data_IF_470359983149
#
_entry.id   IF_470359983149
#
_cell.length_a   1.000
_cell.length_b   1.000
_cell.length_c   1.000
_cell.angle_alpha   90.00
_cell.angle_beta   90.00
_cell.angle_gamma   90.00
#
_symmetry.space_group_name_H-M   'P 1'
#
loop_
_entity.id
_entity.type
_entity.pdbx_description
1 polymer ?
#
# COMPACT_ATOMS: atom_id res chain seq x y z
N UNK A 1 7.56 13.43 -38.12
CA UNK A 1 8.10 14.47 -36.61
C UNK A 1 6.68 14.52 -35.30
N UNK A 2 6.73 14.13 -34.59
CA UNK A 2 5.28 14.00 -33.88
C UNK A 2 5.60 15.74 -33.20
N UNK A 3 4.67 16.31 -33.85
CA UNK A 3 4.51 17.61 -32.92
C UNK A 3 3.91 17.24 -31.63
N UNK A 4 4.90 18.13 -30.81
CA UNK A 4 4.80 18.11 -29.00
C UNK A 4 3.05 18.58 -29.11
N UNK A 5 2.77 18.09 -28.44
CA UNK A 5 1.22 18.37 -27.58
C UNK A 5 1.30 19.96 -27.41
N UNK A 6 0.34 20.78 -27.68
CA UNK A 6 0.19 22.03 -27.27
C UNK A 6 0.50 22.52 -25.84
N UNK A 7 -0.29 22.03 -25.01
CA UNK A 7 0.25 22.27 -23.51
C UNK A 7 1.13 21.61 -23.18
N UNK A 8 1.87 21.05 -23.80
CA UNK A 8 3.52 20.44 -23.34
C UNK A 8 4.25 21.39 -22.37
N UNK A 9 5.02 22.26 -23.00
CA UNK A 9 5.38 23.52 -22.42
C UNK A 9 4.73 23.76 -20.72
N UNK A 10 3.51 23.89 -20.62
CA UNK A 10 2.28 24.19 -19.69
C UNK A 10 2.49 23.27 -18.56
N UNK A 11 2.18 22.08 -19.42
CA UNK A 11 2.29 20.80 -18.24
C UNK A 11 3.66 20.46 -17.45
N UNK A 12 4.65 20.94 -18.20
CA UNK A 12 6.30 20.58 -17.97
C UNK A 12 6.50 21.76 -16.73
N UNK A 13 5.97 23.08 -17.14
CA UNK A 13 5.79 24.13 -16.07
C UNK A 13 5.07 23.51 -14.72
N UNK A 14 3.99 22.94 -14.75
CA UNK A 14 3.57 22.76 -13.77
C UNK A 14 4.07 21.48 -12.54
N UNK A 15 4.63 20.69 -13.22
CA UNK A 15 5.27 19.30 -13.41
C UNK A 15 6.78 20.07 -12.56
N UNK A 16 7.38 20.75 -12.58
CA UNK A 16 8.71 21.67 -12.36
C UNK A 16 8.02 22.00 -11.16
N UNK A 17 6.68 22.83 -10.77
CA UNK A 17 6.48 23.44 -9.95
C UNK A 17 6.19 22.78 -8.88
N UNK A 18 5.31 21.25 -9.13
CA UNK A 18 5.47 20.22 -8.60
C UNK A 18 6.36 20.29 -7.29
N UNK A 19 7.92 19.51 -8.07
CA UNK A 19 8.75 19.35 -7.54
C UNK A 19 9.10 19.97 -6.48
N UNK A 20 9.17 21.62 -7.59
CA UNK A 20 10.14 22.58 -6.30
C UNK A 20 9.17 22.54 -4.56
N UNK A 21 7.93 22.56 -4.77
CA UNK A 21 6.76 22.18 -3.51
C UNK A 21 7.00 21.35 -2.69
N UNK A 22 7.48 20.20 -3.38
CA UNK A 22 7.69 19.26 -2.64
C UNK A 22 9.09 19.44 -2.21
N UNK A 23 9.99 19.81 -2.64
CA UNK A 23 11.56 19.52 -2.64
C UNK A 23 11.59 21.01 -1.12
N UNK A 24 10.54 22.19 -1.23
CA UNK A 24 9.97 23.06 -0.43
C UNK A 24 9.41 22.86 0.97
N UNK A 25 8.47 21.61 0.83
CA UNK A 25 8.20 20.67 2.16
C UNK A 25 8.84 20.05 2.94
N UNK A 26 9.80 19.04 2.25
CA UNK A 26 11.08 18.33 2.61
C UNK A 26 12.21 19.20 3.61
N UNK A 27 12.42 20.56 2.77
CA UNK A 27 13.53 21.55 3.85
C UNK A 27 13.24 22.13 4.74
N UNK A 28 11.51 22.41 4.60
CA UNK A 28 11.20 22.69 6.13
C UNK A 28 10.83 21.97 7.13
N UNK A 29 10.26 20.87 6.77
CA UNK A 29 10.72 19.43 7.69
C UNK A 29 11.53 19.13 8.21
N UNK A 30 12.90 19.22 7.22
CA UNK A 30 14.13 19.39 8.06
C UNK A 30 14.73 20.17 8.61
N UNK A 31 14.46 21.66 8.36
CA UNK A 31 14.49 22.23 9.02
C UNK A 31 14.00 22.63 10.65
N UNK A 32 13.01 21.80 10.84
CA UNK A 32 12.19 21.92 11.99
C UNK A 32 12.64 21.04 13.09
N UNK A 33 13.67 19.84 12.01
CA UNK A 33 14.01 18.74 12.80
C UNK A 33 15.17 19.58 13.35
N UNK A 34 16.06 20.06 12.57
CA UNK A 34 17.41 20.70 13.11
C UNK A 34 16.94 21.63 14.11
N UNK A 35 16.19 21.99 14.53
CA UNK A 35 15.63 23.00 15.76
C UNK A 35 15.40 22.18 16.80
N UNK A 36 15.01 21.11 16.96
CA UNK A 36 14.48 20.58 17.54
C UNK A 36 15.69 19.60 18.16
N UNK A 37 16.57 19.03 17.11
CA UNK A 37 17.81 18.32 17.62
C UNK A 37 18.95 19.20 18.86
N UNK A 38 18.70 20.77 18.64
CA UNK A 38 19.89 21.77 19.09
C UNK A 38 19.18 22.08 20.46
N UNK A 39 17.93 21.37 20.90
CA UNK A 39 17.60 21.79 22.23
C UNK A 39 17.70 20.33 23.28
N UNK A 40 18.65 20.15 23.20
CA UNK A 40 19.50 18.82 23.94
C UNK A 40 19.22 19.13 25.83
N UNK A 41 18.61 20.20 26.59
CA UNK A 41 18.60 19.75 27.80
C UNK A 41 16.73 19.54 28.09
N UNK A 42 16.77 19.25 29.37
CA UNK A 42 15.56 19.67 29.97
C UNK A 42 14.60 18.18 30.66
N UNK A 43 13.65 18.34 31.07
CA UNK A 43 12.88 17.58 31.76
C UNK A 43 12.84 15.81 31.33
N UNK A 44 12.51 14.96 32.12
CA UNK A 44 11.85 13.63 31.40
C UNK A 44 11.09 13.52 30.20
N UNK A 45 9.82 14.63 30.58
CA UNK A 45 8.87 14.55 30.14
C UNK A 45 8.66 15.50 28.07
N UNK A 46 9.93 16.22 28.69
CA UNK A 46 10.25 17.41 27.07
C UNK A 46 11.06 15.99 26.41
N UNK A 47 12.15 15.29 27.00
CA UNK A 47 12.21 14.31 26.08
C UNK A 47 11.91 13.59 25.05
N UNK A 48 10.81 13.00 25.79
CA UNK A 48 9.66 11.85 26.01
C UNK A 48 8.59 13.10 24.30
N UNK A 49 8.48 13.86 24.84
CA UNK A 49 7.85 14.80 24.14
C UNK A 49 8.19 15.56 21.97
N UNK A 50 9.69 15.57 22.58
CA UNK A 50 10.57 15.49 21.37
C UNK A 50 10.49 14.39 20.69
N UNK A 51 10.82 13.19 21.62
CA UNK A 51 11.18 11.96 20.63
C UNK A 51 9.78 11.62 19.75
N UNK A 52 8.76 11.52 20.33
CA UNK A 52 7.68 11.52 19.79
C UNK A 52 7.44 12.69 18.55
N UNK A 53 7.61 13.76 18.43
CA UNK A 53 7.70 14.67 17.32
C UNK A 53 8.82 14.62 16.74
N UNK A 54 10.09 13.96 17.07
CA UNK A 54 11.28 13.86 15.77
C UNK A 54 10.57 12.28 15.31
N UNK A 55 9.98 11.37 15.65
CA UNK A 55 9.12 10.30 15.15
C UNK A 55 8.28 10.56 14.24
N UNK A 56 7.61 11.36 14.28
CA UNK A 56 6.52 11.96 13.67
C UNK A 56 7.24 12.71 12.43
N UNK A 57 8.22 13.37 12.30
CA UNK A 57 9.04 13.99 11.15
C UNK A 57 9.97 13.41 10.43
N UNK A 58 9.92 12.13 10.99
CA UNK A 58 11.21 10.83 10.32
C UNK A 58 9.58 10.07 9.50
N UNK A 59 8.45 9.96 10.15
CA UNK A 59 7.27 9.48 9.34
C UNK A 59 7.48 10.16 8.22
N UNK A 60 7.33 11.86 8.33
CA UNK A 60 6.80 12.43 7.29
C UNK A 60 8.13 12.63 5.96
N UNK A 61 9.02 12.67 6.38
CA UNK A 61 10.01 12.84 5.65
C UNK A 61 10.33 11.41 4.66
N UNK A 62 9.87 10.26 5.13
CA UNK A 62 10.02 8.91 4.49
C UNK A 62 8.63 8.71 3.43
N UNK A 63 7.37 9.74 4.37
CA UNK A 63 6.30 10.02 2.89
C UNK A 63 6.60 10.45 1.69
N UNK A 64 7.30 11.54 1.83
CA UNK A 64 7.91 12.84 1.16
C UNK A 64 9.04 12.03 0.19
N UNK A 65 9.75 10.60 0.62
CA UNK A 65 10.57 10.12 -0.57
C UNK A 65 9.88 9.47 -1.79
N UNK A 66 10.05 9.64 -2.53
CA UNK A 66 9.62 9.20 -3.96
C UNK A 66 10.46 8.43 -4.62
N UNK A 67 11.89 8.55 -4.17
CA UNK A 67 13.08 7.47 -4.71
C UNK A 67 12.89 7.74 -6.19
N UNK A 68 12.82 6.69 -7.34
CA UNK A 68 12.58 6.87 -8.61
C UNK A 68 11.69 7.06 -9.44
N UNK A 69 10.47 7.17 -8.35
CA UNK A 69 8.87 7.45 -9.01
C UNK A 69 8.68 8.74 -9.37
N UNK A 70 7.89 8.73 -10.53
CA UNK A 70 7.35 9.93 -10.79
C UNK A 70 6.03 11.01 -10.40
N UNK A 71 5.82 12.13 -9.80
CA UNK A 71 5.08 12.26 -8.64
C UNK A 71 3.88 12.76 -9.11
N UNK A 72 3.89 12.99 -10.41
CA UNK A 72 2.48 13.38 -11.12
C UNK A 72 2.84 12.62 -12.53
N UNK A 73 1.56 11.98 -13.04
CA UNK A 73 1.08 11.26 -13.59
C UNK A 73 -0.06 11.41 -14.67
N UNK A 74 -1.13 12.14 -14.06
CA UNK A 74 -2.26 12.45 -15.09
C UNK A 74 -2.98 13.95 -14.70
N UNK A 75 -3.86 14.06 -15.11
CA UNK A 75 -4.87 15.17 -14.77
C UNK A 75 -6.08 14.92 -14.98
N UNK A 76 -7.19 15.45 -14.45
CA UNK A 76 -8.44 15.35 -14.21
C UNK A 76 -8.99 16.47 -14.87
N UNK A 77 -10.10 16.93 -15.83
CA UNK A 77 -10.42 18.26 -16.05
C UNK A 77 -12.33 17.76 -15.81
N UNK A 78 -13.36 18.07 -14.63
CA UNK A 78 -14.31 18.08 -14.38
C UNK A 78 -15.11 19.14 -14.69
N UNK A 79 -16.09 19.23 -14.70
CA UNK A 79 -17.31 20.60 -14.42
C UNK A 79 -17.75 20.20 -13.12
N UNK A 80 -17.25 22.02 -12.48
CA UNK A 80 -17.48 22.31 -11.13
C UNK A 80 -19.15 22.48 -10.59
N UNK A 81 -19.05 22.29 -9.61
CA UNK A 81 -20.48 22.37 -8.92
C UNK A 81 -20.57 23.71 -8.64
N UNK A 82 -21.44 24.09 -9.59
CA UNK A 82 -22.25 25.65 -9.82
C UNK A 82 -21.77 26.39 -11.47
N UNK A 83 -21.87 27.75 -11.18
CA UNK A 83 -21.61 28.38 -12.63
C UNK A 83 -20.07 28.25 -12.59
N UNK A 84 -18.75 28.15 -11.73
CA UNK A 84 -17.91 28.17 -11.66
C UNK A 84 -17.16 27.34 -12.69
N UNK A 85 -17.11 27.28 -14.37
CA UNK A 85 -16.58 26.69 -15.58
C UNK A 85 -16.11 25.27 -14.92
N UNK A 86 -14.58 25.19 -15.55
CA UNK A 86 -13.73 23.66 -15.52
C UNK A 86 -12.92 24.12 -14.06
N UNK A 87 -12.81 22.60 -13.33
CA UNK A 87 -11.98 22.53 -12.61
C UNK A 87 -11.11 21.71 -12.62
N UNK A 88 -9.91 21.69 -12.50
CA UNK A 88 -8.77 20.91 -12.89
C UNK A 88 -7.99 20.26 -11.30
N UNK A 89 -7.55 19.04 -11.45
CA UNK A 89 -6.83 18.48 -10.88
C UNK A 89 -5.70 17.59 -11.63
N UNK A 90 -4.40 17.71 -11.41
CA UNK A 90 -3.12 17.07 -11.19
C UNK A 90 -3.06 15.91 -10.02
N UNK A 91 -3.36 14.78 -10.62
CA UNK A 91 -3.57 13.25 -10.07
C UNK A 91 -1.49 12.83 -9.94
N UNK A 92 -1.17 12.73 -8.97
CA UNK A 92 -0.18 11.88 -8.73
C UNK A 92 0.14 11.05 -7.23
N UNK A 93 1.30 10.76 -6.66
CA UNK A 93 1.87 10.25 -5.90
C UNK A 93 1.71 10.24 -4.39
N UNK A 94 1.49 11.46 -4.58
CA UNK A 94 1.76 12.41 -2.76
C UNK A 94 0.92 13.18 -2.92
N UNK A 95 0.47 13.87 -1.82
CA UNK A 95 -0.64 14.95 -2.50
C UNK A 95 0.67 16.41 -1.77
N UNK A 96 0.62 17.02 -2.64
CA UNK A 96 1.53 18.32 -2.64
C UNK A 96 0.83 19.74 -2.56
N UNK A 97 1.04 20.75 -1.53
CA UNK A 97 0.79 22.25 -1.30
C UNK A 97 1.51 22.78 -1.72
N UNK A 98 1.06 24.32 -1.89
CA UNK A 98 2.03 24.96 -2.16
C UNK A 98 1.87 26.34 -1.01
N UNK A 99 2.58 27.18 -1.10
CA UNK A 99 2.84 27.97 0.33
C UNK A 99 1.13 29.05 0.72
N UNK A 100 0.12 28.79 0.07
CA UNK A 100 -0.82 29.31 -0.11
C UNK A 100 -2.10 27.95 0.64
N UNK A 101 -1.43 26.89 0.81
CA UNK A 101 -1.60 25.71 0.73
C UNK A 101 -3.13 24.96 0.23
N UNK A 102 -2.76 25.51 -1.12
CA UNK A 102 -3.69 24.77 -2.35
C UNK A 102 -2.45 24.03 -2.74
N UNK A 103 -4.18 22.54 -3.40
CA UNK A 103 -3.23 21.41 -3.86
C UNK A 103 -2.75 21.63 -5.13
N UNK A 104 -1.29 21.29 -5.46
CA UNK A 104 -0.89 21.21 -6.31
C UNK A 104 -1.05 19.95 -7.60
N UNK A 105 -0.42 19.17 -6.22
CA UNK A 105 -0.91 17.59 -6.61
C UNK A 105 -1.80 16.99 -5.69
N UNK A 106 -2.87 16.34 -6.49
CA UNK A 106 -3.93 15.23 -5.37
C UNK A 106 -2.96 13.45 -5.47
N UNK A 107 -3.51 13.43 -4.63
CA UNK A 107 -2.25 11.74 -4.06
C UNK A 107 -3.88 11.10 -4.78
N UNK A 108 -3.32 9.81 -5.80
CA UNK A 108 -4.36 9.20 -6.30
C UNK A 108 -5.09 8.50 -5.22
N UNK A 109 -4.62 8.25 -4.25
CA UNK A 109 -6.01 7.45 -3.26
C UNK A 109 -6.88 8.59 -2.67
N UNK A 110 -6.91 9.76 -3.30
CA UNK A 110 -8.37 10.46 -2.82
C UNK A 110 -9.45 10.37 -3.52
N UNK A 111 -10.34 10.47 -2.81
CA UNK A 111 -11.71 9.79 -3.66
C UNK A 111 -11.80 10.65 -4.78
N UNK A 112 -11.52 12.07 -4.66
CA UNK A 112 -11.62 13.33 -6.19
C UNK A 112 -10.92 12.41 -7.17
N UNK A 113 -10.00 11.77 -7.05
CA UNK A 113 -8.94 11.06 -7.93
C UNK A 113 -9.35 9.34 -8.56
N UNK A 114 -10.98 9.18 -8.04
CA UNK A 114 -11.83 7.90 -8.64
C UNK A 114 -12.07 7.82 -10.21
N UNK A 115 -12.44 9.09 -10.59
CA UNK A 115 -12.68 9.30 -11.83
C UNK A 115 -11.53 9.19 -12.77
N UNK A 116 -10.63 9.75 -12.31
CA UNK A 116 -9.15 9.50 -13.12
C UNK A 116 -8.94 7.50 -13.74
N UNK A 117 -9.12 6.40 -13.10
CA UNK A 117 -9.42 5.22 -13.13
C UNK A 117 -10.65 4.47 -13.40
N UNK A 118 -11.80 5.11 -12.71
CA UNK A 118 -13.24 4.63 -13.36
C UNK A 118 -14.26 4.79 -14.34
N UNK A 119 -13.58 6.43 -15.29
CA UNK A 119 -14.41 6.66 -15.41
C UNK A 119 -14.20 6.18 -17.15
N UNK A 120 -15.57 6.28 -17.57
CA UNK A 120 -15.63 5.59 -18.89
C UNK A 120 -16.97 6.31 -20.16
N UNK A 121 -16.53 6.27 -21.08
CA UNK A 121 -17.17 7.35 -21.91
C UNK A 121 -18.71 7.12 -21.46
N UNK A 122 -19.28 5.86 -21.15
CA UNK A 122 -20.75 5.44 -20.54
C UNK A 122 -20.80 6.05 -19.28
N UNK A 123 -20.24 6.25 -18.81
CA UNK A 123 -20.37 6.85 -16.62
C UNK A 123 -19.12 7.80 -16.64
N UNK A 124 -18.87 8.94 -17.26
CA UNK A 124 -18.00 10.08 -17.00
C UNK A 124 -17.37 10.70 -15.75
N UNK A 125 -18.37 9.96 -15.16
CA UNK A 125 -18.49 10.31 -13.29
C UNK A 125 -18.05 12.11 -13.05
N UNK A 126 -18.78 12.88 -13.88
CA UNK A 126 -18.58 14.31 -14.42
C UNK A 126 -16.86 14.96 -15.00
N UNK A 127 -16.03 14.25 -15.34
CA UNK A 127 -15.65 14.42 -16.21
C UNK A 127 -15.89 15.07 -17.58
N UNK A 128 -14.94 15.58 -17.92
CA UNK A 128 -14.88 16.42 -19.31
C UNK A 128 -13.77 15.79 -20.14
N UNK A 129 -12.09 15.79 -19.20
CA UNK A 129 -11.32 15.34 -20.16
C UNK A 129 -10.73 14.50 -19.04
N UNK A 130 -9.66 13.73 -19.19
CA UNK A 130 -8.59 12.51 -18.76
C UNK A 130 -7.34 12.82 -19.72
N UNK A 131 -6.48 13.02 -19.02
CA UNK A 131 -5.06 13.33 -19.53
C UNK A 131 -4.28 12.49 -18.49
N UNK A 132 -3.14 11.77 -19.52
CA UNK A 132 -2.25 10.84 -19.24
C UNK A 132 -0.64 11.74 -19.34
N UNK A 133 -0.05 11.23 -18.47
CA UNK A 133 1.81 11.51 -18.75
C UNK A 133 1.84 10.81 -18.95
N UNK A 134 3.17 10.71 -20.19
CA UNK A 134 4.26 9.77 -19.99
C UNK A 134 5.44 10.85 -19.61
N UNK A 135 5.80 10.10 -18.01
CA UNK A 135 7.07 10.83 -17.04
C UNK A 135 7.90 10.25 -16.95
N UNK A 136 9.41 10.50 -16.96
CA UNK A 136 10.40 10.30 -16.37
C UNK A 136 10.99 10.89 -15.54
N UNK A 137 11.13 10.65 -13.79
CA UNK A 137 11.59 11.38 -13.15
C UNK A 137 10.42 13.02 -13.40
N UNK A 138 11.39 14.07 -13.48
CA UNK A 138 10.78 14.97 -13.52
C UNK A 138 10.42 15.58 -15.14
N UNK A 139 10.74 14.86 -16.17
CA UNK A 139 10.69 15.10 -17.48
C UNK A 139 9.14 14.23 -18.04
N UNK A 140 8.81 15.62 -18.59
CA UNK A 140 7.59 15.27 -19.39
C UNK A 140 8.02 14.41 -20.62
N UNK A 141 7.23 13.66 -21.11
CA UNK A 141 7.92 12.91 -22.34
C UNK A 141 6.72 13.14 -23.61
N UNK A 142 5.60 12.95 -23.10
CA UNK A 142 4.26 13.00 -24.01
C UNK A 142 2.40 12.80 -23.09
N UNK A 143 2.31 13.55 -23.68
CA UNK A 143 0.49 13.73 -22.88
C UNK A 143 -0.29 12.96 -24.22
N UNK A 144 -0.98 12.60 -23.05
CA UNK A 144 -2.34 11.56 -24.43
C UNK A 144 -3.85 12.19 -23.40
N UNK A 145 -4.74 12.81 -24.13
CA UNK A 145 -6.03 13.29 -23.81
C UNK A 145 -7.24 12.46 -24.57
N UNK A 146 -7.86 12.77 -22.98
CA UNK A 146 -9.36 11.08 -23.36
C UNK A 146 -10.29 12.24 -23.28
N UNK A 147 -11.01 12.53 -23.84
CA UNK A 147 -12.45 13.83 -23.70
C UNK A 147 -13.89 12.86 -23.19
N UNK A 148 -14.92 13.25 -22.83
CA UNK A 148 -15.44 12.83 -21.98
C UNK A 148 -16.99 13.57 -22.15
N UNK A 149 -17.94 13.45 -23.13
CA UNK A 149 -19.35 13.92 -23.27
C UNK A 149 -20.04 13.61 -24.44
N UNK A 150 -21.25 14.44 -24.74
CA UNK A 150 -21.86 14.26 -25.90
C UNK A 150 -20.82 14.58 -27.15
N UNK A 151 -21.12 12.96 -27.34
CA UNK A 151 -20.22 13.63 -29.27
C UNK A 151 -18.82 12.46 -29.02
N UNK A 152 -18.37 12.49 -27.51
CA UNK A 152 -16.92 12.20 -27.39
C UNK A 152 -16.99 10.50 -26.59
N UNK A 153 -17.17 9.68 -27.07
CA UNK A 153 -17.00 8.16 -26.23
C UNK A 153 -15.77 7.64 -25.96
N UNK A 154 -15.31 8.64 -24.83
CA UNK A 154 -13.68 8.38 -24.16
C UNK A 154 -13.03 8.08 -25.44
N UNK A 155 -12.60 8.62 -26.77
CA UNK A 155 -11.44 8.83 -27.74
C UNK A 155 -11.00 10.02 -28.39
N UNK A 156 -10.25 10.57 -27.82
CA UNK A 156 -9.24 11.57 -28.02
C UNK A 156 -9.48 12.23 -29.69
N UNK A 157 -9.63 13.00 -29.73
CA UNK A 157 -10.12 13.20 -31.36
C UNK A 157 -8.95 12.62 -32.49
N UNK A 158 -9.73 12.06 -33.78
CA UNK A 158 -9.57 12.58 -34.80
C UNK A 158 -10.65 12.54 -35.59
N UNK A 159 -10.61 13.77 -36.89
CA UNK A 159 -11.55 14.41 -37.55
C UNK A 159 -12.54 13.06 -38.42
N UNK A 160 -13.60 13.63 -38.37
CA UNK A 160 -14.71 13.07 -39.54
C UNK A 160 -15.64 11.44 -39.29
N UNK A 161 -16.98 11.83 -38.94
CA UNK A 161 -17.70 11.20 -39.53
C UNK A 161 -17.24 10.91 -41.17
N UNK A 162 -16.39 10.15 -41.77
CA UNK A 162 -16.70 9.69 -42.76
C UNK A 162 -15.60 8.36 -43.11
N UNK A 163 -16.30 7.12 -43.23
CA UNK A 163 -16.33 6.08 -44.09
C UNK A 163 -14.79 5.51 -44.55
N UNK A 164 -14.44 4.09 -44.80
CA UNK A 164 -13.90 3.66 -45.54
C UNK A 164 -12.51 2.71 -45.03
N UNK A 165 -12.72 1.48 -44.64
CA UNK A 165 -11.59 0.36 -44.79
C UNK A 165 -9.80 1.10 -44.54
N UNK A 166 -9.38 0.73 -44.13
CA UNK A 166 -7.58 0.84 -44.41
C UNK A 166 -7.47 0.54 -42.41
N UNK A 167 -6.22 -0.16 -42.68
CA UNK A 167 -5.51 -0.54 -41.00
C UNK A 167 -4.69 0.47 -40.66
N UNK A 168 -4.94 1.31 -39.81
CA UNK A 168 -4.14 2.14 -38.61
C UNK A 168 -5.03 2.02 -37.19
N UNK A 169 -3.60 1.70 -36.48
CA UNK A 169 -3.82 0.91 -35.17
C UNK A 169 -4.39 1.98 -33.98
N UNK A 170 -5.51 1.24 -32.89
CA UNK A 170 -5.58 1.81 -31.94
C UNK A 170 -5.29 3.08 -31.50
N UNK A 171 -4.90 3.83 -31.45
CA UNK A 171 -3.92 4.97 -31.08
C UNK A 171 -4.85 5.70 -29.68
N UNK A 172 -4.94 4.67 -28.66
CA UNK A 172 -5.70 5.22 -27.25
C UNK A 172 -4.58 4.23 -26.25
N UNK A 173 -3.46 3.72 -26.16
CA UNK A 173 -2.74 3.06 -25.62
C UNK A 173 -1.25 3.06 -26.32
N UNK A 174 -1.04 4.01 -26.28
CA UNK A 174 0.68 4.31 -26.72
C UNK A 174 1.38 4.25 -25.63
N UNK A 175 0.85 5.95 -24.80
CA UNK A 175 1.74 5.74 -23.59
C UNK A 175 1.53 4.81 -22.50
N UNK A 176 0.00 4.36 -22.24
CA UNK A 176 0.54 3.37 -21.65
C UNK A 176 0.92 1.54 -21.60
N UNK A 177 1.25 2.02 -23.32
CA UNK A 177 2.51 0.72 -23.26
C UNK A 177 3.62 1.10 -22.91
N UNK A 178 4.00 2.08 -23.39
CA UNK A 178 5.44 2.88 -23.14
C UNK A 178 5.56 2.65 -21.37
N UNK A 179 4.73 3.40 -20.86
CA UNK A 179 4.56 2.79 -19.66
C UNK A 179 4.50 0.93 -19.06
N UNK A 180 4.07 0.76 -19.84
CA UNK A 180 3.98 -1.01 -19.74
C UNK A 180 5.13 -1.63 -20.24
N UNK A 181 6.10 -0.89 -21.19
CA UNK A 181 7.36 -1.49 -21.72
C UNK A 181 8.49 -1.28 -20.85
N UNK A 182 8.19 0.05 -19.64
CA UNK A 182 9.23 0.27 -19.28
C UNK A 182 9.31 -0.24 -18.01
N UNK A 183 9.74 -1.49 -17.50
CA UNK A 183 9.79 -2.24 -16.24
C UNK A 183 9.89 -3.84 -16.19
N UNK A 184 11.31 -4.03 -16.58
CA UNK A 184 11.68 -5.68 -16.42
C UNK A 184 12.97 -5.58 -15.56
N UNK A 185 12.86 -4.86 -14.35
CA UNK A 185 13.97 -4.61 -13.60
C UNK A 185 13.91 -5.89 -12.11
N UNK A 186 14.62 -6.37 -11.76
CA UNK A 186 14.42 -7.28 -10.59
C UNK A 186 13.73 -7.31 -9.48
N UNK A 187 12.71 -6.41 -9.83
CA UNK A 187 11.79 -5.44 -8.68
C UNK A 187 10.58 -5.60 -9.53
N UNK A 188 9.79 -5.46 -8.77
CA UNK A 188 8.10 -5.02 -8.96
C UNK A 188 8.18 -3.42 -9.34
N UNK A 189 7.62 -3.30 -10.52
CA UNK A 189 7.20 -1.84 -10.76
C UNK A 189 6.10 -1.58 -10.32
N UNK A 190 6.12 -0.22 -9.97
CA UNK A 190 4.90 0.36 -9.87
C UNK A 190 3.99 0.64 -10.66
N UNK A 191 2.60 0.78 -10.80
CA UNK A 191 1.25 0.28 -11.50
C UNK A 191 0.30 1.75 -11.27
N UNK A 192 1.01 2.57 -10.28
CA UNK A 192 -0.03 3.85 -10.16
C UNK A 192 -1.17 4.27 -11.53
N UNK A 193 -0.13 4.56 -12.36
CA UNK A 193 -0.42 5.34 -13.07
C UNK A 193 -1.21 4.30 -14.69
N UNK A 194 -0.81 3.24 -14.08
CA UNK A 194 -1.70 2.28 -15.13
C UNK A 194 -2.82 1.71 -14.36
N UNK A 195 -3.34 1.88 -13.54
CA UNK A 195 -4.49 1.13 -12.85
C UNK A 195 -5.27 0.72 -13.56
N UNK A 196 -6.34 -0.16 -13.85
CA UNK A 196 -7.63 -0.44 -14.56
C UNK A 196 -8.47 0.10 -13.53
N UNK A 197 -9.58 0.31 -14.00
CA UNK A 197 -10.84 0.43 -13.57
C UNK A 197 -11.48 -1.00 -12.12
N UNK A 198 -11.14 -2.22 -12.95
CA UNK A 198 -11.42 -3.28 -12.51
C UNK A 198 -10.74 -4.08 -11.08
N UNK A 199 -9.29 -2.95 -11.23
CA UNK A 199 -8.40 -3.20 -10.33
C UNK A 199 -8.63 -1.93 -9.43
N UNK A 200 -9.01 -0.70 -9.67
CA UNK A 200 -9.34 0.08 -8.83
C UNK A 200 -10.58 -0.34 -8.03
N UNK A 201 -11.56 -1.13 -8.79
CA UNK A 201 -12.88 -1.61 -8.11
C UNK A 201 -12.12 -2.52 -6.73
N UNK A 202 -11.12 -3.25 -6.84
CA UNK A 202 -11.04 -4.08 -5.81
C UNK A 202 -9.73 -3.50 -5.09
N UNK A 203 -9.06 -2.10 -5.05
CA UNK A 203 -8.24 -1.07 -4.54
C UNK A 203 -9.33 -0.56 -3.57
N UNK A 204 -10.01 -0.20 -4.13
CA UNK A 204 -11.40 0.50 -2.92
C UNK A 204 -12.84 -0.12 -2.77
N UNK A 205 -12.55 -1.04 -3.02
CA UNK A 205 -13.58 -2.53 -1.87
C UNK A 205 -13.80 -1.94 -0.54
N UNK A 206 -15.00 -1.79 -0.05
CA UNK A 206 -15.04 -1.71 1.42
C UNK A 206 -14.35 -2.80 2.30
N UNK A 207 -13.75 -2.26 3.31
CA UNK A 207 -12.44 -2.74 3.97
C UNK A 207 -13.34 -4.10 5.36
N UNK A 208 -14.98 -4.14 5.23
CA UNK A 208 -15.41 -4.98 6.35
C UNK A 208 -15.55 -6.44 5.46
N UNK A 209 -14.65 -7.01 6.03
CA UNK A 209 -14.91 -8.48 5.78
C UNK A 209 -13.44 -9.04 4.79
N UNK A 210 -13.94 -10.45 4.13
CA UNK A 210 -12.46 -10.86 3.60
C UNK A 210 -13.29 -11.05 2.03
N UNK A 211 -12.45 -10.31 1.27
CA UNK A 211 -12.06 -10.35 0.41
C UNK A 211 -10.93 -11.10 -0.89
N UNK A 212 -11.51 -12.27 -1.42
CA UNK A 212 -10.48 -12.57 -2.22
C UNK A 212 -10.75 -11.98 -3.70
N UNK A 213 -9.02 -12.46 -4.32
CA UNK A 213 -8.62 -12.02 -5.37
C UNK A 213 -8.46 -12.92 -6.26
N UNK A 214 -8.76 -13.43 -7.47
CA UNK A 214 -8.92 -14.23 -7.97
C UNK A 214 -8.67 -13.70 -9.58
N UNK A 215 -7.51 -14.61 -10.20
CA UNK A 215 -7.12 -14.00 -11.60
C UNK A 215 -5.99 -14.65 -12.04
N UNK A 216 -6.43 -15.11 -13.56
CA UNK A 216 -4.91 -15.65 -13.93
C UNK A 216 -3.28 -15.07 -14.23
N UNK A 217 -2.39 -15.75 -14.45
CA UNK A 217 -0.97 -15.14 -14.32
C UNK A 217 -1.12 -14.22 -14.91
N UNK A 218 -0.01 -13.37 -14.52
CA UNK A 218 -0.09 -11.92 -14.73
C UNK A 218 -0.68 -10.67 -14.82
N UNK A 219 -2.15 -10.85 -14.37
CA UNK A 219 -3.11 -10.28 -14.48
C UNK A 219 -2.70 -9.29 -13.09
N UNK A 220 -1.36 -8.75 -12.56
CA UNK A 220 -1.07 -7.97 -11.54
C UNK A 220 -1.73 -7.93 -9.87
N UNK A 221 -2.53 -9.14 -9.74
CA UNK A 221 -3.38 -9.31 -8.31
C UNK A 221 -2.34 -8.93 -6.87
N UNK A 222 -0.65 -9.35 -7.30
CA UNK A 222 0.05 -9.42 -6.00
C UNK A 222 -0.27 -7.41 -5.90
N UNK A 223 0.52 -6.89 -6.92
CA UNK A 223 0.36 -5.99 -6.54
C UNK A 223 -0.97 -4.61 -6.41
N UNK A 224 -2.05 -5.30 -6.97
CA UNK A 224 -3.56 -4.60 -6.73
C UNK A 224 -3.58 -4.47 -5.13
N UNK A 225 -3.00 -5.71 -4.58
CA UNK A 225 -3.28 -6.67 -2.95
C UNK A 225 -2.77 -5.44 -2.58
N UNK A 226 -1.55 -5.15 -2.92
CA UNK A 226 -0.91 -4.14 -2.10
C UNK A 226 -1.07 -2.62 -2.44
N UNK A 227 -1.63 -2.15 -3.00
CA UNK A 227 -2.10 -1.18 -3.51
C UNK A 227 -3.21 -1.18 -3.07
N UNK A 228 -4.10 -1.77 -2.69
CA UNK A 228 -5.70 -2.26 -1.60
C UNK A 228 -5.05 -1.82 -0.14
N UNK A 229 -4.32 -2.83 0.20
CA UNK A 229 -3.55 -2.08 1.60
C UNK A 229 -2.87 -1.00 1.69
N UNK A 230 -2.43 0.37 0.88
CA UNK A 230 -1.59 1.51 0.82
C UNK A 230 -3.06 2.37 0.71
N UNK A 231 -3.99 1.75 0.14
CA UNK A 231 -5.39 2.91 -0.36
C UNK A 231 -6.44 2.61 1.25
N UNK A 232 -6.17 1.49 1.67
CA UNK A 232 -6.96 1.63 2.75
C UNK A 232 -6.12 2.14 4.35
N UNK A 233 -4.70 2.09 4.54
CA UNK A 233 -4.28 2.66 5.21
C UNK A 233 -4.32 4.16 5.25
N UNK A 234 -4.95 4.83 4.08
CA UNK A 234 -5.00 6.43 3.88
C UNK A 234 -6.23 6.90 4.29
N UNK A 235 -7.17 5.77 3.78
CA UNK A 235 -8.90 6.14 4.03
C UNK A 235 -9.41 5.84 5.28
N UNK A 236 -8.88 4.94 5.96
CA UNK A 236 -9.35 4.27 7.54
C UNK A 236 -8.36 4.57 8.47
N UNK A 237 -7.58 5.73 8.46
CA UNK A 237 -6.27 6.07 9.30
C UNK A 237 -6.75 5.74 10.36
N UNK A 238 -7.47 6.21 11.25
CA UNK A 238 -8.17 6.29 12.58
C UNK A 238 -8.48 4.84 13.30
N UNK A 239 -8.69 3.89 12.45
CA UNK A 239 -8.15 2.29 12.95
C UNK A 239 -6.96 1.52 12.60
N UNK A 240 -7.07 1.96 11.64
CA UNK A 240 -5.53 0.98 10.86
C UNK A 240 -4.16 1.31 11.70
N UNK A 241 -4.22 2.83 12.03
CA UNK A 241 -2.33 3.04 12.24
C UNK A 241 -1.91 2.40 13.62
N UNK A 242 -2.58 2.14 14.12
CA UNK A 242 -2.65 1.11 15.56
C UNK A 242 -2.52 -0.17 15.60
N UNK A 243 -3.18 -0.72 14.70
CA UNK A 243 -3.11 -1.81 13.92
C UNK A 243 -2.56 -2.71 13.07
N UNK A 244 -1.71 -2.25 12.20
CA UNK A 244 -0.89 -2.38 11.16
C UNK A 244 -1.32 -3.28 10.31
N UNK A 245 -0.45 -3.56 9.26
CA UNK A 245 -0.83 -4.66 8.18
C UNK A 245 0.28 -5.46 8.44
N UNK A 246 -0.48 -6.92 8.26
CA UNK A 246 0.22 -8.47 8.53
C UNK A 246 0.27 -8.54 7.17
N UNK A 247 1.60 -8.56 6.18
CA UNK A 247 1.76 -9.28 4.48
C UNK A 247 2.50 -10.35 5.12
N UNK A 248 1.59 -11.28 4.26
CA UNK A 248 2.04 -12.87 4.79
C UNK A 248 2.52 -13.01 3.21
N UNK A 249 3.99 -13.22 3.03
CA UNK A 249 4.40 -14.05 1.56
C UNK A 249 4.97 -15.58 1.49
N UNK A 250 5.18 -16.28 0.29
CA UNK A 250 5.81 -17.56 0.75
C UNK A 250 6.83 -17.58 1.15
N UNK A 251 7.79 -16.61 0.32
CA UNK A 251 9.52 -16.65 0.76
C UNK A 251 9.68 -15.16 0.96
N UNK A 252 11.58 -15.29 1.53
CA UNK A 252 11.55 -13.86 1.23
C UNK A 252 11.85 -12.68 0.49
N UNK A 253 12.35 -14.07 -0.15
CA UNK A 253 12.65 -13.18 -2.40
C UNK A 253 11.49 -12.78 -2.19
N UNK A 254 10.46 -13.41 -2.30
CA UNK A 254 9.19 -12.21 -2.38
C UNK A 254 8.60 -11.17 -2.27
N UNK A 255 8.89 -11.53 -0.33
CA UNK A 255 8.88 -9.91 -0.18
C UNK A 255 9.82 -9.13 -0.28
N UNK A 256 11.41 -9.40 -0.36
CA UNK A 256 12.00 -8.00 -0.83
C UNK A 256 11.53 -7.67 -2.42
N UNK A 257 11.14 -8.53 -3.26
CA UNK A 257 10.68 -7.97 -4.70
C UNK A 257 9.82 -7.39 -4.64
N UNK A 258 8.13 -7.30 -3.31
CA UNK A 258 7.50 -6.06 -3.00
C UNK A 258 7.72 -4.99 -2.27
N UNK A 259 8.73 -4.97 -1.79
CA UNK A 259 9.02 -3.96 -0.35
C UNK A 259 9.28 -2.56 -0.79
N UNK A 260 9.39 -2.61 -2.25
CA UNK A 260 9.15 -1.51 -3.72
C UNK A 260 8.46 -0.81 -3.95
N UNK A 261 6.96 -1.70 -3.53
CA UNK A 261 5.94 -0.96 -3.81
C UNK A 261 5.06 -0.47 -2.42
N UNK A 262 5.46 -0.86 -1.23
CA UNK A 262 5.23 -0.09 -0.04
C UNK A 262 5.85 0.78 0.38
N UNK A 263 6.99 1.19 -0.28
CA UNK A 263 7.97 2.05 0.84
C UNK A 263 7.16 3.78 0.57
N UNK A 264 6.20 3.98 -0.26
CA UNK A 264 5.25 4.97 0.16
C UNK A 264 4.31 5.09 1.45
N UNK A 265 4.60 3.87 1.86
CA UNK A 265 3.85 3.60 3.20
C UNK A 265 5.03 3.50 4.02
N UNK A 266 5.37 4.67 4.55
CA UNK A 266 6.17 5.18 5.59
C UNK A 266 5.45 5.18 6.67
N UNK A 267 3.94 4.41 6.75
CA UNK A 267 3.30 4.56 7.61
C UNK A 267 3.66 3.36 8.60
N UNK A 268 3.88 3.40 10.28
CA UNK A 268 3.40 2.42 11.19
C UNK A 268 2.72 2.06 11.33
N UNK A 269 3.11 0.39 10.91
CA UNK A 269 2.56 -0.49 10.87
C UNK A 269 2.21 -1.23 9.53
N UNK A 270 3.04 -1.25 8.43
CA UNK A 270 3.36 -2.49 7.79
C UNK A 270 4.33 -4.15 8.41
N UNK A 271 4.16 -4.76 8.83
CA UNK A 271 4.74 -5.79 9.26
C UNK A 271 4.66 -7.22 7.97
N UNK A 272 6.00 -7.13 7.05
CA UNK A 272 6.26 -8.40 6.13
C UNK A 272 6.68 -9.52 6.90
N UNK A 273 5.68 -10.74 7.02
CA UNK A 273 6.45 -11.95 7.22
C UNK A 273 6.20 -12.96 6.10
N UNK A 274 7.22 -14.47 6.13
CA UNK A 274 6.82 -15.11 5.74
C UNK A 274 6.49 -16.70 6.77
N UNK A 275 5.48 -17.67 6.14
CA UNK A 275 4.61 -18.39 7.09
C UNK A 275 5.81 -18.86 8.05
N UNK A 276 6.94 -19.32 8.10
CA UNK A 276 7.82 -19.60 9.16
C UNK A 276 8.42 -18.48 9.74
N UNK A 277 8.45 -17.32 9.64
CA UNK A 277 8.70 -16.12 11.01
C UNK A 277 7.69 -16.13 11.64
N UNK A 278 6.56 -16.10 11.87
CA UNK A 278 5.21 -15.91 12.14
C UNK A 278 5.36 -16.58 13.82
N UNK A 279 6.01 -17.49 14.09
CA UNK A 279 6.34 -18.03 15.65
C UNK A 279 8.03 -17.49 16.38
N UNK A 280 7.58 -16.01 17.03
CA UNK A 280 8.61 -15.49 17.46
C UNK A 280 9.29 -16.81 17.92
N UNK A 281 10.95 -16.40 17.61
CA UNK A 281 12.19 -17.64 18.46
C UNK A 281 12.60 -18.90 17.93
N UNK A 282 11.45 -19.09 17.28
CA UNK A 282 11.67 -20.92 16.26
C UNK A 282 11.89 -20.18 14.84
N UNK A 283 13.35 -21.40 14.84
CA UNK A 283 13.59 -21.95 13.18
C UNK A 283 12.89 -23.19 12.81
N UNK A 284 12.46 -22.94 11.36
CA UNK A 284 12.39 -24.12 10.67
C UNK A 284 13.46 -25.02 9.91
N UNK A 285 13.69 -26.30 10.74
CA UNK A 285 14.76 -26.42 10.59
C UNK A 285 14.28 -27.93 9.43
N UNK A 286 13.78 -29.01 9.26
CA UNK A 286 13.71 -29.64 9.01
C UNK A 286 12.61 -29.65 7.82
N UNK A 287 12.86 -30.27 6.42
CA UNK A 287 12.04 -30.92 5.70
C UNK A 287 11.24 -31.68 5.27
N UNK A 288 10.08 -31.47 5.59
CA UNK A 288 8.93 -32.77 5.74
C UNK A 288 8.30 -33.09 4.59
N UNK A 289 8.40 -34.62 4.27
CA UNK A 289 7.63 -34.69 3.94
C UNK A 289 6.18 -34.07 2.94
N UNK A 290 5.64 -34.03 1.77
CA UNK A 290 4.37 -33.77 1.33
C UNK A 290 3.15 -34.14 2.65
N UNK A 291 3.41 -35.57 2.40
CA UNK A 291 2.29 -36.32 3.26
C UNK A 291 2.25 -35.71 4.63
N UNK A 292 3.39 -35.45 5.40
CA UNK A 292 3.44 -35.10 6.63
C UNK A 292 2.99 -33.55 6.45
N UNK A 293 3.54 -32.81 5.96
CA UNK A 293 2.65 -31.15 5.73
C UNK A 293 1.31 -31.33 5.43
N UNK A 294 0.86 -32.02 4.60
CA UNK A 294 -0.88 -32.31 4.52
C UNK A 294 -1.45 -32.56 5.70
N UNK A 295 -0.98 -33.70 6.61
CA UNK A 295 -1.44 -34.01 7.84
C UNK A 295 -1.42 -33.11 8.84
N UNK A 296 -0.23 -32.60 8.54
CA UNK A 296 0.22 -31.23 9.93
C UNK A 296 -0.53 -29.79 9.53
N UNK A 297 -1.28 -29.31 8.19
CA UNK A 297 -1.90 -28.35 8.02
C UNK A 297 -3.47 -28.50 8.43
N UNK A 298 -3.65 -30.01 8.19
CA UNK A 298 -4.95 -30.35 8.47
C UNK A 298 -5.88 -30.17 9.91
N UNK A 299 -7.20 -29.02 9.96
CA UNK A 299 -7.94 -28.75 10.96
C UNK A 299 -7.78 -29.57 12.29
N UNK A 300 -8.05 -30.98 11.56
CA UNK A 300 -8.00 -32.10 12.58
C UNK A 300 -6.50 -32.20 13.31
N UNK A 301 -5.57 -32.02 13.42
CA UNK A 301 -4.32 -31.52 14.07
C UNK A 301 -4.72 -30.66 15.66
N UNK A 302 -5.42 -29.84 15.53
CA UNK A 302 -5.39 -29.37 16.63
C UNK A 302 -6.53 -30.09 17.86
N UNK A 303 -7.09 -31.20 17.15
CA UNK A 303 -7.46 -32.46 18.46
C UNK A 303 -6.31 -33.30 18.83
N UNK A 304 -5.51 -33.49 17.61
CA UNK A 304 -3.92 -34.30 18.09
C UNK A 304 -2.91 -33.41 19.13
N UNK A 305 -3.30 -31.75 18.79
CA UNK A 305 -2.27 -31.62 19.86
C UNK A 305 -2.87 -31.08 21.42
N UNK A 306 -4.31 -30.68 21.18
CA UNK A 306 -5.14 -30.64 22.25
C UNK A 306 -4.86 -31.80 22.95
N UNK A 307 -4.90 -32.94 22.26
CA UNK A 307 -4.65 -34.42 23.08
C UNK A 307 -3.44 -34.41 23.96
N UNK A 308 -2.50 -34.22 23.19
CA UNK A 308 -1.28 -34.20 23.22
C UNK A 308 -0.87 -33.48 24.66
N UNK A 309 -1.17 -32.32 24.58
CA UNK A 309 -0.81 -31.51 25.55
C UNK A 309 -1.68 -32.60 27.33
N UNK A 310 -2.74 -32.53 26.98
CA UNK A 310 -3.70 -33.24 27.90
C UNK A 310 -2.93 -34.39 28.35
N UNK A 311 -2.26 -35.17 27.72
CA UNK A 311 -1.51 -36.48 27.97
C UNK A 311 -0.47 -36.16 28.72
N UNK A 312 -0.10 -34.98 28.72
CA UNK A 312 1.09 -34.51 29.52
C UNK A 312 0.67 -33.77 30.94
N UNK A 313 -0.76 -33.68 31.16
CA UNK A 313 -1.38 -33.52 32.61
C UNK A 313 -0.94 -34.55 33.19
N UNK A 314 0.15 -34.76 33.62
CA UNK A 314 0.29 -36.57 34.67
C UNK A 314 0.30 -36.12 36.08
N UNK A 315 -0.57 -36.68 36.70
CA UNK A 315 0.31 -36.86 38.01
C UNK A 315 1.62 -37.15 38.51
N UNK A 316 2.03 -36.86 39.41
CA UNK A 316 3.47 -37.03 40.00
C UNK A 316 3.64 -38.61 40.26
N UNK A 317 4.59 -39.44 39.64
CA UNK A 317 4.42 -41.06 39.96
C UNK A 317 5.15 -41.04 41.43
N UNK A 318 5.85 -40.31 42.13
CA UNK A 318 6.41 -40.83 42.99
C UNK A 318 5.92 -39.03 44.10
N UNK A 319 6.53 -39.08 44.95
CA UNK A 319 5.91 -38.05 46.26
C UNK A 319 7.49 -37.10 45.92
N UNK A 320 6.90 -35.94 46.06
CA UNK A 320 7.64 -35.59 45.39
C UNK A 320 8.40 -34.33 46.49
N UNK A 321 9.88 -34.18 47.11
CA UNK A 321 10.04 -33.45 48.18
C UNK A 321 11.15 -31.95 48.06
N UNK A 322 10.72 -30.80 47.95
CA UNK A 322 11.55 -29.95 47.37
C UNK A 322 12.11 -29.03 48.78
N UNK A 323 12.86 -28.39 48.80
CA UNK A 323 13.63 -28.09 49.53
C UNK A 323 13.37 -26.29 49.61
N UNK A 324 12.94 -25.36 50.37
CA UNK A 324 11.89 -24.27 50.73
C UNK A 324 12.54 -23.71 51.87
N UNK A 325 13.20 -22.95 51.84
CA UNK A 325 13.77 -22.04 53.26
C UNK A 325 14.59 -22.97 53.76
N UNK A 326 14.15 -22.40 55.20
CA UNK A 326 14.67 -23.78 56.04
C UNK A 326 13.59 -24.74 56.33
N UNK A 327 12.41 -25.44 55.03
CA UNK A 327 11.54 -26.79 55.52
C UNK A 327 11.62 -27.02 54.26
N UNK A 328 10.97 -28.46 54.28
CA UNK A 328 10.57 -28.98 52.97
C UNK A 328 9.38 -29.02 52.94
N UNK A 329 9.01 -28.60 51.41
CA UNK A 329 7.96 -29.00 51.00
C UNK A 329 7.49 -30.18 50.29
N UNK A 330 6.47 -31.29 50.75
CA UNK A 330 6.27 -32.95 49.92
C UNK A 330 4.93 -32.33 49.48
N UNK A 331 4.89 -32.55 48.42
CA UNK A 331 3.93 -32.83 47.73
C UNK A 331 3.45 -33.91 47.29
N UNK A 332 2.31 -34.59 47.81
CA UNK A 332 2.26 -36.09 47.30
C UNK A 332 1.76 -36.35 46.29
N UNK A 333 1.97 -37.74 45.81
CA UNK A 333 1.58 -38.48 44.71
C UNK A 333 -0.03 -38.32 44.68
N UNK A 334 -0.95 -38.83 45.76
CA UNK A 334 -2.02 -38.71 45.98
C UNK A 334 -2.87 -37.37 45.72
N UNK A 335 -1.73 -36.57 46.30
CA UNK A 335 -2.28 -35.08 46.20
C UNK A 335 -2.41 -34.30 44.52
N UNK A 336 -1.29 -34.96 44.01
CA UNK A 336 -0.75 -34.40 42.48
C UNK A 336 -1.99 -35.19 41.50
N UNK A 337 -2.45 -36.34 41.47
CA UNK A 337 -3.75 -37.46 41.20
C UNK A 337 -5.19 -36.33 41.51
N UNK A 338 -5.41 -35.84 42.21
CA UNK A 338 -6.75 -34.99 42.64
C UNK A 338 -6.59 -33.71 41.81
N UNK A 339 -5.24 -33.16 42.52
CA UNK A 339 -4.86 -31.84 42.15
C UNK A 339 -5.06 -31.94 39.89
N UNK A 340 -4.65 -32.91 39.05
CA UNK A 340 -4.96 -33.07 37.70
C UNK A 340 -6.38 -33.44 37.90
N UNK A 341 -6.77 -34.07 38.46
CA UNK A 341 -8.39 -34.68 38.18
C UNK A 341 -9.15 -33.71 38.33
N UNK A 342 -8.81 -32.39 39.21
CA UNK A 342 -9.54 -31.57 39.46
C UNK A 342 -9.81 -30.14 38.14
N UNK A 343 -8.28 -30.10 37.67
CA UNK A 343 -7.79 -28.74 36.66
C UNK A 343 -8.55 -29.99 35.23
N UNK A 344 -8.86 -31.05 34.76
CA UNK A 344 -9.05 -31.99 33.87
C UNK A 344 -11.01 -31.75 33.92
N UNK A 345 -11.44 -30.88 34.89
CA UNK A 345 -12.97 -31.41 34.97
C UNK A 345 -13.07 -29.29 35.05
N UNK A 346 -12.20 -28.39 34.80
CA UNK A 346 -12.62 -27.19 34.74
C UNK A 346 -12.46 -26.86 32.89
#
# INVERSE_FOLDING_TARGET
MSYPHPDHEAEQAHIDRAYECLERSKTDAWRIRDLNEASTGGTFQARYERNAFDEQLLARLTQLDLGDAALVFGRIDRTAEGDAGLESFHIGRLAVADLDREPVVVDWRAPVAEPFYRATGREPMGLVRRRHFAVEGRTLLGIEDELFGEGHLGVGHDEGLTSVVGREGIRGYSTLLTALSRGRTGQLGDIVATIQSEQDEIIRAPHAGVLVVQGGPGTGKTVVALHRAAYLLYTHRFPLEDQGVLVIGPNRVFLRYIERVLPSLGEAGVEQKVLADLVPGHRIGLRESNETRRVKGDVRMSRVVANAIRDRERPLREDLVIPYGASNLRLRAKESARIVKDARRR
#
